data_IF_614861850174
#
_entry.id   IF_614861850174
#
_cell.length_a   1.000
_cell.length_b   1.000
_cell.length_c   1.000
_cell.angle_alpha   90.00
_cell.angle_beta   90.00
_cell.angle_gamma   90.00
#
_symmetry.space_group_name_H-M   'P 1'
#
loop_
_entity.id
_entity.type
_entity.pdbx_description
1 polymer ?
#
# COMPACT_ATOMS: atom_id res chain seq x y z
N UNK A 1 1.51 33.25 -2.65
CA UNK A 1 1.04 32.19 -1.54
C UNK A 1 2.00 31.05 -1.76
N UNK A 2 2.06 30.57 -3.23
CA UNK A 2 2.88 29.26 -3.34
C UNK A 2 4.44 29.12 -2.70
N UNK A 3 5.17 30.45 -3.03
CA UNK A 3 6.77 31.25 -2.58
C UNK A 3 7.01 30.69 -0.84
N UNK A 4 5.50 31.30 -0.41
CA UNK A 4 5.59 30.99 0.95
C UNK A 4 5.33 29.42 1.67
N UNK A 5 4.38 28.87 0.68
CA UNK A 5 4.14 27.48 1.37
C UNK A 5 5.78 26.13 0.98
N UNK A 6 6.15 26.75 0.05
CA UNK A 6 7.94 26.31 -0.01
C UNK A 6 9.01 27.08 0.90
N UNK A 7 8.92 28.00 1.20
CA UNK A 7 10.12 28.49 1.93
C UNK A 7 9.18 27.29 3.41
N UNK A 8 8.20 27.51 3.78
CA UNK A 8 7.64 26.53 5.23
C UNK A 8 7.80 25.49 5.18
N UNK A 9 7.78 24.30 3.49
CA UNK A 9 7.94 23.01 3.46
C UNK A 9 9.79 22.87 3.45
N UNK A 10 10.47 23.51 2.83
CA UNK A 10 12.00 23.68 3.43
C UNK A 10 12.11 24.04 4.41
N UNK A 11 11.68 24.88 5.39
CA UNK A 11 11.94 24.98 6.63
C UNK A 11 11.35 24.02 7.90
N UNK A 12 10.28 23.45 7.54
CA UNK A 12 10.01 22.39 8.45
C UNK A 12 10.31 20.98 7.56
N UNK A 13 11.41 20.33 6.78
CA UNK A 13 11.65 19.65 5.77
C UNK A 13 9.89 18.54 5.41
N UNK A 14 8.89 19.21 5.72
CA UNK A 14 7.74 18.47 4.83
C UNK A 14 7.72 18.85 3.83
N UNK A 15 6.76 18.21 2.96
CA UNK A 15 6.38 17.80 1.26
C UNK A 15 5.59 18.92 1.36
N UNK A 16 5.78 19.98 0.17
CA UNK A 16 4.84 20.94 -0.49
C UNK A 16 3.49 20.25 -0.22
N UNK A 17 3.09 19.08 -0.79
CA UNK A 17 1.72 19.06 -0.59
C UNK A 17 1.10 19.03 0.52
N UNK A 18 1.95 18.29 1.61
CA UNK A 18 1.69 18.61 2.99
C UNK A 18 1.24 19.82 3.89
N UNK A 19 2.13 20.65 3.07
CA UNK A 19 2.04 21.79 3.54
C UNK A 19 1.00 22.60 2.75
N UNK A 20 0.62 22.05 2.00
CA UNK A 20 -0.28 23.48 1.14
C UNK A 20 -1.61 22.55 1.74
N UNK A 21 -1.81 21.64 2.07
CA UNK A 21 -3.25 21.02 2.60
C UNK A 21 -3.11 21.20 3.72
N UNK A 22 -2.34 21.27 5.22
CA UNK A 22 -2.43 22.05 6.40
C UNK A 22 -2.74 23.32 7.07
N UNK A 23 -1.40 23.90 6.10
CA UNK A 23 -1.04 25.42 6.56
C UNK A 23 -2.22 26.55 5.42
N UNK A 24 -2.31 25.98 3.98
CA UNK A 24 -3.16 27.06 3.26
C UNK A 24 -4.17 26.05 2.81
N UNK A 25 -5.11 25.18 3.88
CA UNK A 25 -5.98 24.87 3.44
C UNK A 25 -6.36 24.19 1.88
N UNK A 26 -5.81 23.97 1.18
CA UNK A 26 -5.31 23.75 0.06
C UNK A 26 -6.25 22.15 0.06
N UNK A 27 -7.28 22.18 -1.09
CA UNK A 27 -8.25 20.68 -1.57
C UNK A 27 -7.09 19.69 -2.00
N UNK A 28 -7.17 18.70 -1.64
CA UNK A 28 -6.39 17.43 -2.43
C UNK A 28 -6.70 17.40 -4.25
N UNK A 29 -8.07 17.69 -4.21
CA UNK A 29 -8.15 18.12 -5.67
C UNK A 29 -7.88 19.20 -6.45
N UNK A 30 -7.59 20.26 -5.84
CA UNK A 30 -7.31 21.35 -6.64
C UNK A 30 -5.89 21.25 -6.96
N UNK A 31 -4.99 20.41 -5.82
CA UNK A 31 -3.82 19.94 -5.96
C UNK A 31 -3.79 18.56 -6.98
N UNK A 32 -4.61 18.21 -7.49
CA UNK A 32 -4.48 17.30 -8.19
C UNK A 32 -4.87 17.16 -9.59
N UNK A 33 -6.18 18.31 -9.33
CA UNK A 33 -6.28 19.11 -10.74
C UNK A 33 -5.16 19.95 -11.66
N UNK A 34 -4.25 20.74 -10.75
CA UNK A 34 -3.19 21.37 -10.93
C UNK A 34 -2.37 20.76 -11.60
N UNK A 35 -1.46 19.38 -10.65
CA UNK A 35 -1.26 18.72 -11.36
C UNK A 35 -1.32 17.84 -13.03
N UNK A 36 -2.43 17.78 -13.06
CA UNK A 36 -3.21 16.85 -14.27
C UNK A 36 -2.78 18.26 -15.75
N UNK A 37 -2.74 19.25 -15.33
CA UNK A 37 -2.45 20.90 -16.47
C UNK A 37 -0.83 20.53 -16.19
N UNK A 38 -0.75 20.08 -15.40
CA UNK A 38 1.02 20.39 -15.71
C UNK A 38 1.68 19.72 -16.71
N UNK A 39 1.42 17.70 -15.77
CA UNK A 39 2.03 17.12 -16.51
C UNK A 39 0.82 16.70 -17.82
N UNK A 40 -0.42 16.89 -17.83
CA UNK A 40 -1.13 16.49 -18.92
C UNK A 40 -1.39 15.16 -19.31
N UNK A 41 -1.78 14.77 -18.00
CA UNK A 41 -2.22 12.82 -17.76
C UNK A 41 -3.80 13.67 -16.44
N UNK A 42 -4.69 12.99 -17.45
CA UNK A 42 -5.75 12.79 -16.10
C UNK A 42 -5.65 12.49 -14.70
N UNK A 43 -6.60 13.61 -13.94
CA UNK A 43 -6.14 13.28 -12.38
C UNK A 43 -7.27 12.11 -11.76
N UNK A 44 -6.61 11.07 -11.17
CA UNK A 44 -7.50 10.53 -10.70
C UNK A 44 -7.55 10.24 -9.05
N UNK A 45 -9.07 11.39 -8.26
CA UNK A 45 -9.22 11.10 -7.07
C UNK A 45 -8.98 9.79 -6.38
N UNK A 46 -8.71 10.06 -4.65
CA UNK A 46 -9.01 8.86 -4.46
C UNK A 46 -10.52 8.68 -3.92
N UNK A 47 -11.03 6.83 -4.28
CA UNK A 47 -12.02 6.35 -3.43
C UNK A 47 -12.38 5.39 -2.68
N UNK A 48 -12.86 5.80 -1.72
CA UNK A 48 -12.86 4.42 -0.42
C UNK A 48 -14.12 3.37 -0.94
N UNK A 49 -14.30 3.39 -2.00
CA UNK A 49 -15.43 2.35 -2.47
C UNK A 49 -14.80 1.47 -3.73
N UNK A 50 -13.82 1.74 -3.56
CA UNK A 50 -12.94 1.35 -4.58
C UNK A 50 -12.52 -0.42 -4.64
N UNK A 51 -13.11 -0.97 -5.55
CA UNK A 51 -13.09 -2.62 -5.43
C UNK A 51 -11.05 -2.98 -5.53
N UNK A 52 -10.48 -4.03 -4.56
CA UNK A 52 -9.10 -4.09 -4.64
C UNK A 52 -9.31 -5.26 -5.85
N UNK A 53 -8.37 -4.86 -6.86
CA UNK A 53 -7.69 -5.59 -8.13
C UNK A 53 -6.97 -6.60 -7.65
N UNK A 54 -7.25 -7.58 -7.16
CA UNK A 54 -6.82 -8.77 -6.76
C UNK A 54 -5.92 -9.09 -7.77
N UNK A 55 -6.15 -9.68 -8.86
CA UNK A 55 -5.77 -10.02 -9.54
C UNK A 55 -3.96 -9.38 -10.17
N UNK A 56 -4.69 -7.73 -10.28
CA UNK A 56 -3.31 -7.26 -10.84
C UNK A 56 -2.35 -6.75 -9.85
N UNK A 57 -2.99 -6.79 -8.38
CA UNK A 57 -2.33 -6.51 -7.23
C UNK A 57 -1.50 -8.28 -6.79
N UNK A 58 -1.45 -9.36 -7.29
CA UNK A 58 -0.89 -10.24 -6.90
C UNK A 58 0.72 -10.81 -7.01
N UNK A 59 0.77 -9.87 -7.55
CA UNK A 59 2.83 -10.07 -8.08
C UNK A 59 3.09 -8.55 -7.08
N UNK A 60 2.49 -8.08 -6.74
CA UNK A 60 3.11 -6.43 -6.39
C UNK A 60 2.98 -6.26 -4.93
N UNK A 61 4.23 -6.57 -4.02
CA UNK A 61 3.82 -6.10 -2.80
C UNK A 61 3.84 -4.49 -2.55
N UNK A 62 3.60 -4.28 -1.33
CA UNK A 62 3.52 -3.01 -0.92
C UNK A 62 4.84 -2.05 -0.94
N UNK A 63 5.87 -2.63 -0.24
CA UNK A 63 7.25 -2.51 -0.42
C UNK A 63 7.39 -1.80 -1.89
N UNK A 64 7.31 -2.61 -2.73
CA UNK A 64 7.32 -2.61 -4.40
C UNK A 64 6.66 -0.89 -4.90
N UNK A 65 5.78 -1.37 -4.40
CA UNK A 65 4.68 -0.25 -4.89
C UNK A 65 5.06 1.43 -4.33
N UNK A 66 5.10 1.46 -2.70
CA UNK A 66 5.56 2.28 -2.02
C UNK A 66 6.93 2.62 -2.46
N UNK A 67 7.83 1.83 -3.04
CA UNK A 67 9.44 2.34 -3.65
C UNK A 67 9.03 2.82 -5.20
N UNK A 68 8.47 2.09 -5.97
CA UNK A 68 8.40 2.76 -7.40
C UNK A 68 7.24 3.60 -7.50
N UNK A 69 6.60 3.98 -6.54
CA UNK A 69 5.53 4.97 -6.51
C UNK A 69 4.35 4.87 -8.02
N UNK A 70 4.12 3.73 -8.05
CA UNK A 70 2.34 3.58 -8.79
C UNK A 70 1.99 2.08 -8.22
N UNK A 71 0.80 2.58 -8.64
CA UNK A 71 -0.56 1.79 -8.57
C UNK A 71 -1.38 1.52 -9.51
N UNK A 72 -1.21 0.05 -9.79
CA UNK A 72 -2.68 -0.38 -10.42
C UNK A 72 -4.21 -0.59 -9.78
N UNK A 73 -4.87 0.15 -10.48
CA UNK A 73 -6.55 0.24 -9.28
C UNK A 73 -7.39 -0.21 -10.24
N UNK A 74 -7.35 -0.18 -11.62
CA UNK A 74 -8.44 -1.32 -11.84
C UNK A 74 -8.29 -2.00 -12.99
N UNK A 75 -8.67 -2.75 -14.25
CA UNK A 75 -8.50 -3.15 -15.60
C UNK A 75 -9.75 -3.08 -16.11
N UNK A 76 -10.05 -2.24 -17.47
CA UNK A 76 -10.92 -1.57 -18.05
C UNK A 76 -10.66 -1.91 -19.74
N UNK A 77 -11.73 -1.66 -20.50
CA UNK A 77 -11.52 -2.03 -21.58
C UNK A 77 -10.35 -1.43 -22.69
N UNK A 78 -9.85 -0.13 -21.87
CA UNK A 78 -9.03 0.71 -22.18
C UNK A 78 -7.77 0.17 -21.66
N UNK A 79 -7.41 -0.83 -21.17
CA UNK A 79 -6.42 -1.42 -20.62
C UNK A 79 -5.95 -1.14 -18.85
N UNK A 80 -4.86 -1.69 -18.15
CA UNK A 80 -4.55 -1.46 -16.94
C UNK A 80 -4.35 0.36 -16.54
N UNK A 81 -5.49 0.35 -15.61
CA UNK A 81 -5.19 2.04 -14.86
C UNK A 81 -4.17 1.95 -13.97
N UNK A 82 -3.51 2.68 -13.91
CA UNK A 82 -2.33 2.69 -13.14
C UNK A 82 -2.34 4.52 -12.61
N UNK A 83 -2.54 4.82 -11.40
CA UNK A 83 -2.07 5.82 -10.51
C UNK A 83 -0.47 5.97 -10.43
N UNK A 84 0.17 7.15 -10.19
CA UNK A 84 1.29 8.21 -9.86
C UNK A 84 1.23 9.01 -9.41
N UNK A 85 1.93 9.65 -8.39
CA UNK A 85 2.45 10.77 -8.59
C UNK A 85 3.31 11.40 -9.53
N UNK A 86 3.86 11.20 -10.49
CA UNK A 86 5.08 11.31 -11.50
C UNK A 86 4.77 9.80 -13.24
N UNK A 87 3.67 10.07 -13.11
CA UNK A 87 3.21 9.66 -14.08
C UNK A 87 4.37 9.04 -15.66
N UNK A 88 4.88 10.17 -16.18
CA UNK A 88 5.99 10.53 -16.67
C UNK A 88 7.14 9.52 -16.72
N UNK A 89 7.66 9.93 -15.36
CA UNK A 89 8.91 8.86 -14.80
C UNK A 89 8.76 7.42 -14.69
N UNK A 90 7.18 6.78 -14.71
CA UNK A 90 6.79 5.60 -14.68
C UNK A 90 6.73 5.09 -16.11
N UNK A 91 6.32 6.39 -17.23
CA UNK A 91 6.14 5.97 -18.54
C UNK A 91 7.63 5.76 -18.80
N UNK A 92 7.95 6.53 -18.50
CA UNK A 92 9.72 6.87 -19.45
C UNK A 92 10.38 5.31 -19.05
N UNK A 93 10.03 4.89 -17.70
CA UNK A 93 11.18 3.50 -16.87
C UNK A 93 10.48 2.52 -17.24
N UNK A 94 9.12 2.21 -18.24
CA UNK A 94 8.48 1.07 -18.56
C UNK A 94 8.05 0.17 -17.63
N UNK A 95 8.25 0.61 -16.52
CA UNK A 95 8.30 -0.50 -15.64
C UNK A 95 7.06 -1.07 -15.68
N UNK A 96 5.90 -0.54 -15.90
CA UNK A 96 4.36 -1.50 -15.74
C UNK A 96 4.33 -1.91 -16.86
N UNK A 97 5.31 -1.56 -18.07
CA UNK A 97 4.97 -2.87 -19.37
C UNK A 97 5.68 -3.59 -19.40
N UNK A 98 6.57 -3.95 -18.40
CA UNK A 98 7.05 -4.99 -18.14
C UNK A 98 6.41 -6.13 -17.26
N UNK A 99 5.43 -5.78 -15.80
CA UNK A 99 4.54 -6.03 -15.53
C UNK A 99 4.03 -6.53 -16.14
N UNK A 100 3.04 -5.49 -17.15
CA UNK A 100 1.65 -6.23 -18.01
C UNK A 100 2.16 -6.18 -19.34
N UNK A 101 2.78 -7.07 -19.47
CA UNK A 101 3.30 -6.83 -21.07
C UNK A 101 2.38 -6.85 -22.02
N UNK A 102 0.73 -7.69 -22.04
CA UNK A 102 -0.39 -8.19 -23.18
C UNK A 102 -1.17 -6.70 -22.65
N UNK A 103 -1.06 -5.62 -21.77
CA UNK A 103 -2.12 -5.34 -21.36
C UNK A 103 -1.71 -3.40 -21.51
N UNK A 104 -2.45 -2.60 -22.12
CA UNK A 104 -2.44 -1.55 -22.65
C UNK A 104 -2.00 -0.71 -21.67
N UNK A 105 -1.71 0.50 -20.68
CA UNK A 105 -1.75 0.99 -19.74
C UNK A 105 -2.28 2.88 -19.89
N UNK A 106 -3.25 2.68 -19.19
CA UNK A 106 -3.38 3.96 -19.06
C UNK A 106 -2.79 4.64 -17.78
N UNK A 107 -2.53 6.23 -17.88
CA UNK A 107 -1.96 6.37 -16.76
C UNK A 107 -3.15 7.68 -16.14
N UNK A 108 -2.85 8.17 -14.87
CA UNK A 108 -3.71 8.79 -14.35
C UNK A 108 -2.60 9.19 -13.15
N UNK A 109 -2.95 10.37 -13.14
CA UNK A 109 -1.64 11.49 -11.94
C UNK A 109 -2.84 11.40 -10.40
N UNK A 110 -2.29 11.42 -9.21
CA UNK A 110 -2.77 11.38 -8.61
C UNK A 110 -1.70 12.19 -6.92
N UNK A 111 -2.65 12.69 -5.94
CA UNK A 111 -1.86 13.51 -4.96
C UNK A 111 -0.87 12.19 -3.98
N UNK A 112 0.08 12.99 -3.33
CA UNK A 112 1.26 12.06 -1.87
C UNK A 112 -0.34 11.20 -1.09
N UNK A 113 -0.57 12.00 -1.03
CA UNK A 113 -1.64 11.85 0.14
C UNK A 113 -3.17 10.89 -0.26
N UNK A 114 -2.78 11.07 -1.55
CA UNK A 114 -4.16 10.01 -2.15
C UNK A 114 -3.76 8.88 -2.39
N UNK A 115 -2.61 8.67 -3.14
CA UNK A 115 -1.47 7.77 -2.90
C UNK A 115 -1.73 6.45 -1.89
N UNK A 116 -1.22 7.26 -0.76
CA UNK A 116 -0.98 7.03 0.70
C UNK A 116 -1.96 5.81 1.12
N UNK A 117 -3.31 6.82 0.89
CA UNK A 117 -4.83 6.54 0.84
C UNK A 117 -5.36 5.30 -0.04
N UNK A 118 -4.75 4.78 -0.97
CA UNK A 118 -4.74 4.03 -1.97
C UNK A 118 -3.75 2.68 -1.59
N UNK A 119 -2.92 2.83 -1.00
CA UNK A 119 -2.16 1.97 -0.79
C UNK A 119 -2.45 1.23 0.56
N UNK A 120 -3.01 2.10 1.68
CA UNK A 120 -3.46 1.54 2.49
C UNK A 120 -4.94 1.13 2.18
N UNK A 121 -5.95 0.91 1.39
CA UNK A 121 -6.86 0.60 1.70
C UNK A 121 -6.61 -0.42 0.53
N UNK A 122 -5.65 -0.88 -0.37
CA UNK A 122 -5.29 -1.78 -1.06
C UNK A 122 -4.51 -3.01 -0.26
N UNK A 123 -4.06 -2.68 0.52
CA UNK A 123 -2.92 -3.79 2.03
C UNK A 123 -2.64 -3.40 2.99
N UNK A 124 -3.72 -2.21 3.29
CA UNK A 124 -4.11 -2.23 4.86
C UNK A 124 -4.81 -3.30 5.23
N UNK A 125 -5.77 -4.20 4.45
CA UNK A 125 -6.26 -5.54 5.28
C UNK A 125 -5.79 -6.72 4.81
N UNK A 126 -4.22 -6.67 4.34
CA UNK A 126 -3.68 -7.99 3.74
C UNK A 126 -2.52 -7.81 4.95
N UNK A 127 -1.65 -6.90 5.18
CA UNK A 127 -1.18 -6.87 6.53
C UNK A 127 -1.29 -7.71 7.86
N UNK A 128 -3.07 -7.45 8.26
CA UNK A 128 -3.48 -7.90 9.32
C UNK A 128 -3.79 -9.51 9.17
N UNK A 129 -4.04 -9.87 8.08
CA UNK A 129 -4.00 -11.40 7.34
C UNK A 129 -2.97 -11.83 7.35
N UNK A 130 -2.29 -12.12 6.72
CA UNK A 130 -0.55 -12.57 6.18
C UNK A 130 -0.26 -12.91 7.66
N UNK A 131 -0.04 -11.69 8.47
CA UNK A 131 0.48 -11.98 10.06
C UNK A 131 -0.21 -12.90 10.90
N UNK A 132 -1.61 -13.24 10.76
CA UNK A 132 -2.18 -14.26 11.15
C UNK A 132 -1.81 -15.83 10.63
N UNK A 133 -1.85 -15.61 9.22
CA UNK A 133 -1.45 -16.87 8.27
C UNK A 133 -0.72 -17.34 8.30
N UNK A 134 0.47 -16.98 8.88
CA UNK A 134 2.12 -17.15 9.00
C UNK A 134 2.00 -17.46 10.42
N UNK A 135 1.25 -17.01 11.48
CA UNK A 135 1.22 -17.59 12.70
C UNK A 135 0.63 -19.06 12.64
N UNK A 136 -0.54 -19.16 11.93
CA UNK A 136 -1.86 -20.49 12.17
C UNK A 136 -1.11 -21.83 11.22
N UNK A 137 -0.47 -21.27 10.16
CA UNK A 137 0.85 -22.40 9.60
C UNK A 137 2.08 -22.72 10.42
N UNK A 138 2.64 -21.69 10.74
CA UNK A 138 3.78 -21.82 11.67
C UNK A 138 3.10 -22.73 13.15
N UNK A 139 1.72 -22.95 13.07
CA UNK A 139 1.33 -23.59 14.35
C UNK A 139 0.54 -25.12 14.04
N UNK A 140 0.49 -25.40 12.86
CA UNK A 140 0.41 -26.73 11.98
C UNK A 140 1.56 -27.31 11.61
N UNK A 141 2.52 -26.79 11.75
CA UNK A 141 3.65 -27.60 11.04
C UNK A 141 4.22 -28.05 12.50
N UNK A 142 4.18 -27.41 13.31
CA UNK A 142 4.96 -27.70 14.97
C UNK A 142 3.87 -29.09 15.37
N UNK A 143 2.39 -28.77 15.34
CA UNK A 143 1.46 -29.88 15.78
C UNK A 143 1.90 -31.12 15.21
N UNK A 144 1.92 -31.11 13.79
CA UNK A 144 2.03 -32.30 13.28
C UNK A 144 3.87 -33.17 13.20
N UNK A 145 4.31 -32.52 14.19
CA UNK A 145 5.94 -33.39 14.21
C UNK A 145 5.75 -33.89 15.22
N UNK A 146 5.38 -33.98 16.51
CA UNK A 146 5.34 -34.30 17.96
C UNK A 146 4.28 -34.89 18.54
N UNK A 147 3.69 -35.65 17.28
CA UNK A 147 2.84 -36.55 18.02
C UNK A 147 2.97 -38.06 17.67
N UNK A 148 4.62 -38.18 18.12
CA UNK A 148 4.77 -39.76 18.01
C UNK A 148 5.50 -39.80 19.40
N UNK A 149 5.05 -40.04 20.56
CA UNK A 149 5.03 -40.69 21.65
C UNK A 149 6.05 -40.08 22.97
N UNK A 150 4.72 -40.09 23.96
CA UNK A 150 4.80 -39.80 25.51
C UNK A 150 4.09 -38.84 25.89
N UNK A 151 3.27 -38.93 27.21
CA UNK A 151 2.85 -38.63 28.41
C UNK A 151 2.03 -36.88 27.67
N UNK A 152 0.67 -37.11 28.12
CA UNK A 152 -0.46 -36.01 27.70
C UNK A 152 -0.24 -34.91 28.65
N UNK A 153 0.79 -35.18 29.96
CA UNK A 153 0.71 -34.23 30.97
C UNK A 153 1.96 -33.00 30.68
N UNK A 154 3.28 -33.16 29.73
CA UNK A 154 3.86 -32.40 29.53
C UNK A 154 3.67 -31.66 28.38
N UNK A 155 3.21 -32.03 27.26
CA UNK A 155 2.22 -31.27 25.84
C UNK A 155 1.67 -30.41 26.35
N UNK A 156 0.66 -30.26 27.50
CA UNK A 156 -0.31 -29.26 27.51
C UNK A 156 0.44 -28.15 28.01
N UNK A 157 1.23 -28.32 29.32
CA UNK A 157 1.58 -27.09 30.08
C UNK A 157 2.61 -26.72 28.99
N UNK A 158 3.36 -27.52 28.19
CA UNK A 158 4.38 -26.56 26.63
C UNK A 158 3.51 -25.69 26.05
N UNK A 159 2.07 -26.19 26.01
CA UNK A 159 1.29 -25.55 25.03
C UNK A 159 0.22 -24.11 25.22
N UNK A 160 -0.21 -24.62 26.72
CA UNK A 160 -0.11 -23.25 27.40
C UNK A 160 1.01 -22.27 27.06
N UNK A 161 2.20 -22.89 27.70
CA UNK A 161 3.50 -21.55 28.12
C UNK A 161 3.48 -20.89 26.75
N UNK A 162 3.38 -21.67 25.32
CA UNK A 162 3.68 -20.77 24.03
C UNK A 162 2.20 -19.93 24.09
N UNK A 163 0.93 -20.05 24.12
CA UNK A 163 0.02 -19.42 23.89
C UNK A 163 0.33 -18.14 24.86
N UNK A 164 0.57 -18.20 26.38
CA UNK A 164 0.75 -17.07 27.02
C UNK A 164 1.84 -16.19 26.81
N UNK A 165 2.71 -17.21 26.31
CA UNK A 165 3.78 -16.10 25.79
C UNK A 165 2.98 -15.45 24.09
N UNK A 166 2.82 -15.91 23.75
CA UNK A 166 1.89 -14.96 22.17
C UNK A 166 1.24 -14.06 22.69
N UNK A 167 0.03 -14.53 23.86
CA UNK A 167 -0.57 -13.53 24.18
C UNK A 167 0.00 -12.12 24.74
N UNK A 168 0.72 -12.09 25.74
CA UNK A 168 1.76 -11.71 26.55
C UNK A 168 2.73 -10.57 25.12
N UNK A 169 3.19 -10.89 24.52
CA UNK A 169 3.79 -10.78 22.91
C UNK A 169 2.72 -9.30 22.10
N UNK A 170 1.64 -10.06 22.59
CA UNK A 170 1.08 -9.11 21.69
C UNK A 170 0.12 -7.71 22.60
N UNK A 171 0.34 -8.08 23.66
CA UNK A 171 0.20 -7.40 25.04
C UNK A 171 1.16 -5.82 25.44
N UNK A 172 2.20 -6.72 24.73
CA UNK A 172 3.65 -5.57 25.87
C UNK A 172 4.21 -4.94 24.26
N UNK A 173 3.20 -4.98 22.96
CA UNK A 173 3.87 -4.02 21.87
C UNK A 173 2.47 -3.52 21.43
#
# INVERSE_FOLDING_TARGET
>A
EIDLAQRSARRKSLDLEVVLISEFQVKPAEIGNALSRFIGVPYEPFRADRIKPLDLLKNLKRDYVETNQWLPIEEGPEGVVVISMDPERIKSARIVNNIFPKSPIVYRVTTHAEFAQAIDQFYGALSDMGSVGDLLSGLDEEESGEFVGGGSDELSAAADNELVRLVNKIIVE
#
